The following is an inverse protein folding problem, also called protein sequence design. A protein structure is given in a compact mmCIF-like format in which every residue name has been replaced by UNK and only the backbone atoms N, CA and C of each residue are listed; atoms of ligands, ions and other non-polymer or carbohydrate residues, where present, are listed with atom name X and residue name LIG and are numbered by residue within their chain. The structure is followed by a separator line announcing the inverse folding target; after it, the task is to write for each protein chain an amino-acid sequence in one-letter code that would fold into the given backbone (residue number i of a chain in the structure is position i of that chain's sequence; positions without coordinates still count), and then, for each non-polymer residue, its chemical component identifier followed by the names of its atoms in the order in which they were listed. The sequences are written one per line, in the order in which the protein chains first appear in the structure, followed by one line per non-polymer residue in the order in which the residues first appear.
data_IF_375734757762
#
_entry.id   IF_375734757762
#
_cell.length_a   1.000
_cell.length_b   1.000
_cell.length_c   1.000
_cell.angle_alpha   90.00
_cell.angle_beta   90.00
_cell.angle_gamma   90.00
#
_symmetry.space_group_name_H-M   'P 1'
#
loop_
_entity.id
_entity.type
_entity.pdbx_description
1 polymer ?
#
# COMPACT_ATOMS: atom_id res chain seq x y z
N UNK A 1 8.04 21.65 -59.48
CA UNK A 1 8.57 21.78 -57.85
C UNK A 1 7.88 20.69 -57.19
N UNK A 2 8.33 19.56 -56.77
CA UNK A 2 7.93 18.47 -55.79
C UNK A 2 8.27 18.73 -54.48
N UNK A 3 7.55 19.36 -53.50
CA UNK A 3 8.14 19.61 -51.89
C UNK A 3 7.40 18.25 -51.42
N UNK A 4 8.55 17.42 -51.07
CA UNK A 4 8.66 15.67 -49.80
C UNK A 4 8.16 16.98 -48.83
N UNK A 5 6.93 16.11 -47.90
CA UNK A 5 7.09 16.12 -46.66
C UNK A 5 6.42 14.69 -46.39
N UNK A 6 7.19 13.95 -45.56
CA UNK A 6 7.19 12.89 -44.91
C UNK A 6 6.25 13.31 -43.38
N UNK A 7 5.20 13.01 -43.63
CA UNK A 7 4.74 13.38 -41.95
C UNK A 7 4.26 11.43 -41.40
N UNK A 8 5.22 11.35 -40.52
CA UNK A 8 5.24 10.15 -40.12
C UNK A 8 3.73 9.95 -39.17
N UNK A 9 3.89 8.99 -38.66
CA UNK A 9 2.94 8.51 -38.31
C UNK A 9 3.08 8.28 -36.59
N UNK A 10 1.68 8.61 -35.45
CA UNK A 10 1.68 8.60 -34.71
C UNK A 10 0.66 7.61 -34.35
N UNK A 11 0.87 6.26 -33.75
CA UNK A 11 -0.68 5.55 -33.69
C UNK A 11 -0.34 5.66 -32.23
N UNK A 12 -1.60 6.48 -31.87
CA UNK A 12 -2.36 6.90 -30.19
C UNK A 12 -2.86 5.37 -29.58
N UNK A 13 -1.68 4.76 -29.18
CA UNK A 13 -1.72 3.61 -28.07
C UNK A 13 -3.27 3.57 -27.52
N UNK A 14 -3.53 2.24 -27.46
CA UNK A 14 -5.08 2.60 -26.66
C UNK A 14 -5.21 2.36 -25.33
N UNK A 15 -6.37 3.09 -24.86
CA UNK A 15 -7.20 3.21 -23.55
C UNK A 15 -7.57 1.97 -23.46
N UNK A 16 -6.16 1.05 -22.27
CA UNK A 16 -7.18 -0.07 -22.05
C UNK A 16 -7.43 -0.07 -20.59
N UNK A 17 -8.65 0.00 -20.93
CA UNK A 17 -9.94 -0.48 -19.73
C UNK A 17 -9.37 -1.48 -18.88
N UNK A 18 -9.44 -1.47 -17.63
CA UNK A 18 -8.49 -2.43 -16.64
C UNK A 18 -8.79 -1.74 -15.58
N UNK A 19 -9.97 -2.00 -14.53
CA UNK A 19 -10.81 -2.18 -13.66
C UNK A 19 -9.98 -4.05 -12.96
N UNK A 20 -9.39 -3.65 -11.85
CA UNK A 20 -8.40 -4.90 -11.73
C UNK A 20 -9.02 -6.25 -11.41
N UNK A 21 -9.05 -7.11 -12.49
CA UNK A 21 -9.36 -8.48 -11.83
C UNK A 21 -9.41 -9.34 -13.65
N UNK A 22 -8.01 -10.26 -13.15
CA UNK A 22 -7.77 -11.79 -13.49
C UNK A 22 -6.68 -12.25 -12.78
N UNK A 23 -7.51 -13.27 -12.12
CA UNK A 23 -6.89 -14.28 -11.71
C UNK A 23 -5.34 -15.35 -12.12
N UNK A 24 -4.71 -15.67 -11.61
CA UNK A 24 -4.21 -17.15 -11.33
C UNK A 24 -2.67 -17.64 -10.88
N UNK A 25 -2.74 -18.16 -9.78
CA UNK A 25 -1.57 -19.22 -9.32
C UNK A 25 -0.22 -18.89 -9.46
N UNK A 26 0.30 -19.11 -8.30
CA UNK A 26 1.71 -19.28 -7.94
C UNK A 26 3.08 -18.93 -8.23
N UNK A 27 3.47 -17.85 -7.74
CA UNK A 27 4.56 -18.19 -7.21
C UNK A 27 5.35 -17.70 -6.38
N UNK A 28 5.87 -17.82 -5.29
CA UNK A 28 7.02 -17.12 -4.26
C UNK A 28 6.40 -15.96 -3.55
N UNK A 29 5.46 -15.51 -2.62
CA UNK A 29 5.59 -15.01 -1.23
C UNK A 29 7.00 -14.62 -0.87
N UNK A 30 8.08 -13.95 -2.03
CA UNK A 30 9.41 -13.27 -1.85
C UNK A 30 8.41 -12.41 -0.77
N UNK A 31 9.37 -12.74 0.49
CA UNK A 31 8.99 -12.47 1.64
C UNK A 31 10.16 -10.96 1.93
N UNK A 32 10.23 -10.67 1.19
CA UNK A 32 10.97 -9.46 0.70
C UNK A 32 10.63 -8.81 2.07
N UNK A 33 11.18 -8.65 3.45
CA UNK A 33 10.96 -7.45 3.94
C UNK A 33 11.29 -5.75 3.67
N UNK A 34 10.55 -5.37 2.45
CA UNK A 34 10.83 -3.82 2.26
C UNK A 34 10.76 -3.49 3.76
N UNK A 35 11.83 -2.91 4.11
CA UNK A 35 12.52 -2.03 4.94
C UNK A 35 11.88 -0.64 3.95
N UNK A 36 10.31 -0.24 4.34
CA UNK A 36 9.65 0.52 4.50
C UNK A 36 10.19 1.72 5.68
N UNK A 37 10.96 2.47 5.41
CA UNK A 37 11.16 3.49 6.59
C UNK A 37 9.54 4.08 7.27
N UNK A 38 10.06 3.72 8.39
CA UNK A 38 8.96 3.85 9.43
C UNK A 38 8.62 4.93 9.95
N UNK A 39 7.61 5.83 9.57
CA UNK A 39 7.56 7.31 9.70
C UNK A 39 7.67 7.69 11.27
N UNK A 40 8.41 8.78 11.24
CA UNK A 40 8.31 9.72 12.29
C UNK A 40 7.04 9.81 13.09
N UNK A 41 6.94 9.67 14.38
CA UNK A 41 5.47 10.18 15.55
C UNK A 41 6.02 11.30 15.48
N UNK A 42 4.68 12.21 14.67
CA UNK A 42 4.75 13.50 15.40
C UNK A 42 3.48 13.46 16.71
N UNK A 43 2.77 12.46 16.91
CA UNK A 43 1.62 12.94 18.02
C UNK A 43 1.50 11.10 18.22
N UNK A 44 1.02 10.72 19.09
CA UNK A 44 0.81 9.43 20.16
C UNK A 44 -0.28 9.08 19.34
N UNK A 45 -0.41 7.62 18.72
CA UNK A 45 -1.35 6.95 17.69
C UNK A 45 -1.20 5.61 17.91
N UNK A 46 -2.13 4.83 18.01
CA UNK A 46 -2.19 3.47 18.30
C UNK A 46 -2.86 2.90 17.38
N UNK A 47 -2.56 1.43 16.39
CA UNK A 47 -3.23 0.65 15.59
C UNK A 47 -3.17 -0.24 15.72
N UNK A 48 -4.79 -1.39 15.79
CA UNK A 48 -5.02 -2.51 15.96
C UNK A 48 -5.43 -3.06 14.44
N UNK A 49 -4.96 -4.11 14.36
CA UNK A 49 -5.14 -4.96 12.40
C UNK A 49 -5.49 -5.92 13.12
N UNK A 50 -6.56 -6.67 12.59
CA UNK A 50 -7.47 -7.77 12.49
C UNK A 50 -7.52 -8.89 11.71
N UNK A 51 -7.71 -9.96 11.81
CA UNK A 51 -7.69 -11.14 10.32
C UNK A 51 -9.24 -10.55 9.37
N UNK A 52 -9.87 -9.76 10.02
CA UNK A 52 -11.01 -9.88 8.86
C UNK A 52 -12.02 -8.62 9.61
N UNK A 53 -13.18 -8.07 8.82
CA UNK A 53 -14.11 -7.48 9.49
C UNK A 53 -14.99 -7.39 10.38
N UNK A 54 -15.17 -8.93 11.36
CA UNK A 54 -15.49 -8.52 12.91
C UNK A 54 -14.51 -7.97 13.55
N UNK A 55 -13.53 -7.85 13.74
CA UNK A 55 -12.31 -7.44 14.42
C UNK A 55 -12.42 -7.72 16.05
N UNK A 56 -12.77 -9.53 15.58
CA UNK A 56 -12.72 -10.19 16.84
C UNK A 56 -11.24 -10.70 16.88
N UNK A 57 -10.22 -11.35 16.29
CA UNK A 57 -8.80 -12.01 16.14
C UNK A 57 -7.96 -10.70 16.04
N UNK A 58 -6.83 -10.22 16.38
CA UNK A 58 -5.80 -9.07 16.82
C UNK A 58 -4.92 -9.93 15.72
N UNK A 59 -4.16 -9.85 14.60
CA UNK A 59 -3.02 -9.92 14.14
C UNK A 59 -1.80 -9.59 14.06
N UNK A 60 -1.92 -7.85 14.44
CA UNK A 60 -1.03 -7.30 14.88
C UNK A 60 -1.12 -6.34 15.31
N UNK A 61 -0.28 -5.18 15.65
CA UNK A 61 -0.97 -4.06 16.18
C UNK A 61 0.54 -3.22 15.78
N UNK A 62 0.34 -1.73 16.24
CA UNK A 62 1.47 -0.44 15.89
C UNK A 62 1.16 0.58 16.80
N UNK A 63 2.37 0.86 17.06
CA UNK A 63 2.54 2.10 18.44
C UNK A 63 3.11 3.24 17.68
N UNK A 64 2.76 4.43 17.53
CA UNK A 64 3.34 5.49 17.34
C UNK A 64 3.45 6.19 18.28
N UNK A 65 4.81 6.97 19.40
CA UNK A 65 5.02 7.65 19.96
C UNK A 65 5.52 8.92 19.81
N UNK A 66 4.95 9.92 20.70
CA UNK A 66 6.01 11.34 20.35
C UNK A 66 7.45 11.34 20.31
N UNK A 67 8.14 11.40 19.82
CA UNK A 67 9.56 11.44 18.99
C UNK A 67 10.11 10.06 18.86
N UNK A 68 9.35 9.26 18.67
CA UNK A 68 9.76 7.75 18.02
C UNK A 68 9.79 7.47 16.62
N UNK A 69 9.98 6.44 16.07
CA UNK A 69 9.79 5.62 15.31
C UNK A 69 8.42 4.93 15.01
N UNK A 70 7.56 4.86 14.27
CA UNK A 70 6.62 3.71 14.42
C UNK A 70 7.09 2.57 14.26
N UNK A 71 6.66 1.78 16.25
CA UNK A 71 7.00 0.14 15.73
C UNK A 71 5.54 -0.09 15.11
N UNK A 72 5.72 -1.40 14.19
CA UNK A 72 4.79 -2.45 13.71
C UNK A 72 5.65 -4.01 14.52
N UNK A 73 4.30 -4.57 15.27
CA UNK A 73 4.28 -6.13 15.22
C UNK A 73 3.14 -6.60 14.62
N UNK A 74 3.79 -8.21 13.97
CA UNK A 74 2.58 -8.97 13.58
C UNK A 74 2.60 -8.28 12.31
N UNK A 75 1.03 -8.75 11.66
CA UNK A 75 0.61 -8.49 10.07
C UNK A 75 -0.14 -7.37 9.63
N UNK A 76 0.04 -6.60 8.99
CA UNK A 76 -1.17 -5.09 8.58
C UNK A 76 -2.06 -6.05 7.63
N UNK A 77 -2.97 -5.32 7.85
CA UNK A 77 -4.51 -5.58 7.08
C UNK A 77 -5.10 -4.55 7.15
N UNK A 78 -6.18 -4.14 6.00
CA UNK A 78 -7.04 -3.75 5.67
C UNK A 78 -8.07 -3.71 6.76
N UNK A 79 -7.94 -4.29 8.08
CA UNK A 79 -9.38 -4.39 8.83
C UNK A 79 -8.37 -3.46 10.10
N UNK A 80 -8.46 -2.30 10.24
CA UNK A 80 -7.17 -1.55 11.57
C UNK A 80 -8.32 -0.99 12.24
N UNK A 81 -8.11 -0.71 13.27
CA UNK A 81 -9.20 -0.30 13.82
C UNK A 81 -7.93 0.92 14.83
N UNK A 82 -7.54 2.44 14.51
CA UNK A 82 -7.03 3.47 14.34
C UNK A 82 -7.54 4.66 16.11
N UNK A 83 -6.88 4.51 17.24
CA UNK A 83 -7.20 5.07 18.21
C UNK A 83 -6.06 6.37 18.28
N UNK A 84 -6.29 7.16 17.70
CA UNK A 84 -5.87 9.15 18.34
C UNK A 84 -5.77 8.62 19.43
N UNK A 85 -4.79 8.79 20.15
CA UNK A 85 -4.38 9.74 21.67
C UNK A 85 -3.47 11.28 21.47
N UNK A 86 -4.07 12.24 21.15
CA UNK A 86 -3.06 13.48 21.28
C UNK A 86 -2.08 13.61 22.18
N UNK A 87 -1.09 13.71 21.93
CA UNK A 87 0.14 14.58 23.03
C UNK A 87 -0.95 15.75 23.33
#
# INVERSE_FOLDING_TARGET
MMRKSIMGGLLAVGMLAGCGGVDNVGEDSQLGTREDELPFCEGFSFVTYYSDATYSVQVGHGDCSCGHTLRVVGQKTDFAVYLPENC
#
